data_IF_300852470976
#
_entry.id   IF_300852470976
#
_cell.length_a   1.000
_cell.length_b   1.000
_cell.length_c   1.000
_cell.angle_alpha   90.00
_cell.angle_beta   90.00
_cell.angle_gamma   90.00
#
_symmetry.space_group_name_H-M   'P 1'
#
loop_
_entity.id
_entity.type
_entity.pdbx_description
1 polymer ?
#
# COMPACT_ATOMS: atom_id res chain seq x y z
N UNK A 1 -21.33 49.45 8.41
CA UNK A 1 -22.56 48.51 8.24
C UNK A 1 -22.32 47.75 6.73
N UNK A 2 -22.09 48.22 5.67
CA UNK A 2 -21.07 47.16 4.31
C UNK A 2 -20.38 46.30 4.87
N UNK A 3 -19.34 46.90 5.33
CA UNK A 3 -18.10 45.45 5.64
C UNK A 3 -18.37 44.33 6.70
N UNK A 4 -19.72 44.48 7.10
CA UNK A 4 -20.01 43.84 8.33
C UNK A 4 -20.80 42.67 7.01
N UNK A 5 -21.72 43.49 6.32
CA UNK A 5 -22.63 42.71 5.51
C UNK A 5 -21.53 41.78 4.60
N UNK A 6 -20.91 42.38 3.94
CA UNK A 6 -19.71 41.64 3.17
C UNK A 6 -19.00 40.60 3.78
N UNK A 7 -18.63 40.73 5.03
CA UNK A 7 -17.81 39.51 5.73
C UNK A 7 -19.17 38.61 6.06
N UNK A 8 -20.03 39.49 6.04
CA UNK A 8 -20.99 37.71 6.51
C UNK A 8 -21.36 37.62 5.14
N UNK A 9 -21.64 37.54 4.32
CA UNK A 9 -21.47 36.91 2.58
C UNK A 9 -20.56 36.35 2.60
N UNK A 10 -18.99 36.93 2.61
CA UNK A 10 -17.73 36.25 2.23
C UNK A 10 -17.89 34.23 3.33
N UNK A 11 -18.24 35.07 4.54
CA UNK A 11 -18.05 33.35 5.59
C UNK A 11 -19.43 32.58 4.96
N UNK A 12 -20.20 32.59 4.51
CA UNK A 12 -21.44 32.23 3.81
C UNK A 12 -20.78 31.15 2.60
N UNK A 13 -19.78 32.11 1.70
CA UNK A 13 -19.25 31.47 0.57
C UNK A 13 -18.50 30.74 0.89
N UNK A 14 -17.25 30.59 2.01
CA UNK A 14 -15.92 29.61 2.02
C UNK A 14 -17.17 28.67 3.21
N UNK A 15 -17.73 28.99 3.53
CA UNK A 15 -18.68 27.20 4.23
C UNK A 15 -19.57 26.66 2.79
N UNK A 16 -19.54 27.55 2.04
CA UNK A 16 -20.38 26.61 0.73
C UNK A 16 -19.23 26.07 -0.32
N UNK A 17 -18.22 26.31 -0.64
CA UNK A 17 -16.90 26.27 -0.76
C UNK A 17 -16.52 24.46 -0.43
N UNK A 18 -16.30 24.81 1.35
CA UNK A 18 -15.97 23.77 1.92
C UNK A 18 -16.52 22.40 2.32
N UNK A 19 -18.10 22.58 1.83
CA UNK A 19 -19.20 21.71 1.92
C UNK A 19 -18.95 20.93 0.44
N UNK A 20 -19.25 22.17 -0.16
CA UNK A 20 -18.65 21.34 -1.69
C UNK A 20 -17.62 20.86 -2.46
N UNK A 21 -16.07 20.82 -1.45
CA UNK A 21 -14.85 20.11 -1.83
C UNK A 21 -15.40 19.09 -0.90
N UNK A 22 -16.02 18.89 0.16
CA UNK A 22 -16.42 17.05 0.75
C UNK A 22 -16.65 16.85 -0.44
N UNK A 23 -17.97 17.05 -0.50
CA UNK A 23 -19.12 16.52 -1.34
C UNK A 23 -18.03 16.26 -2.98
N UNK A 24 -17.68 16.91 -3.30
CA UNK A 24 -16.79 16.65 -4.32
C UNK A 24 -15.55 15.29 -4.19
N UNK A 25 -14.96 15.50 -3.32
CA UNK A 25 -14.10 15.00 -2.95
C UNK A 25 -14.19 13.52 -2.38
N UNK A 26 -15.60 12.92 -1.89
CA UNK A 26 -15.96 12.17 -1.38
C UNK A 26 -16.42 11.14 -2.51
N UNK A 27 -16.89 11.77 -3.58
CA UNK A 27 -17.31 11.57 -4.94
C UNK A 27 -16.27 10.68 -5.44
N UNK A 28 -14.98 11.88 -5.61
CA UNK A 28 -14.16 10.93 -6.09
C UNK A 28 -13.38 9.66 -5.87
N UNK A 29 -13.36 10.11 -4.01
CA UNK A 29 -12.74 8.65 -3.56
C UNK A 29 -13.41 7.16 -3.82
N UNK A 30 -14.88 7.78 -3.49
CA UNK A 30 -15.86 6.89 -3.87
C UNK A 30 -16.34 6.20 -5.12
N UNK A 31 -16.53 6.77 -5.91
CA UNK A 31 -16.70 6.36 -7.34
C UNK A 31 -15.54 6.31 -8.27
N UNK A 32 -14.53 6.70 -7.95
CA UNK A 32 -13.17 6.70 -8.88
C UNK A 32 -12.69 7.04 -10.30
N UNK A 33 -13.49 7.54 -10.64
CA UNK A 33 -13.94 7.62 -12.39
C UNK A 33 -12.67 7.92 -12.67
N UNK A 34 -12.18 7.63 -14.00
CA UNK A 34 -10.64 7.67 -14.41
C UNK A 34 -10.52 9.41 -14.83
N UNK A 35 -11.01 10.44 -14.89
CA UNK A 35 -11.08 11.48 -15.26
C UNK A 35 -10.57 12.26 -14.14
N UNK A 36 -10.90 12.03 -12.98
CA UNK A 36 -10.77 12.45 -11.50
C UNK A 36 -8.82 11.89 -10.90
N UNK A 37 -8.32 10.83 -11.62
CA UNK A 37 -7.05 10.33 -11.09
C UNK A 37 -6.02 11.24 -10.78
N UNK A 38 -6.05 12.40 -10.90
CA UNK A 38 -5.18 13.58 -10.44
C UNK A 38 -5.64 14.02 -9.30
N UNK A 39 -6.69 13.93 -8.68
CA UNK A 39 -7.37 14.34 -7.26
C UNK A 39 -7.14 12.96 -6.44
N UNK A 40 -7.00 11.60 -7.28
CA UNK A 40 -7.42 10.32 -6.43
C UNK A 40 -5.80 10.09 -6.04
N UNK A 41 -4.88 10.51 -6.57
CA UNK A 41 -3.78 9.95 -6.55
C UNK A 41 -3.15 10.92 -5.50
N UNK A 42 -3.94 11.86 -4.77
CA UNK A 42 -3.00 12.75 -3.73
C UNK A 42 -3.82 11.64 -2.58
N UNK A 43 -3.10 11.69 -1.27
CA UNK A 43 -3.37 10.95 0.06
C UNK A 43 -4.50 11.95 0.29
N UNK A 44 -5.59 10.91 1.21
CA UNK A 44 -6.62 11.63 1.13
C UNK A 44 -7.20 12.69 2.35
N UNK A 45 -6.05 12.54 3.40
CA UNK A 45 -5.91 13.33 4.68
C UNK A 45 -5.36 14.60 3.85
N UNK A 46 -4.64 15.06 2.66
CA UNK A 46 -4.31 16.00 2.25
C UNK A 46 -5.31 17.00 2.00
N UNK A 47 -6.58 16.65 1.54
CA UNK A 47 -8.13 17.54 1.17
C UNK A 47 -8.38 18.16 2.80
N UNK A 48 -8.02 17.32 3.85
CA UNK A 48 -8.90 18.25 5.01
C UNK A 48 -8.11 19.62 5.43
N UNK A 49 -6.77 20.30 4.98
CA UNK A 49 -6.29 21.10 5.03
C UNK A 49 -7.20 22.16 4.36
N UNK A 50 -7.19 22.57 2.89
CA UNK A 50 -8.24 23.11 2.57
C UNK A 50 -9.56 22.59 2.82
N UNK A 51 -9.97 21.81 3.37
CA UNK A 51 -10.93 21.85 3.76
C UNK A 51 -12.28 22.58 4.82
N UNK A 52 -10.57 22.18 5.84
CA UNK A 52 -10.94 22.77 7.54
C UNK A 52 -10.54 24.30 7.62
N UNK A 53 -9.79 24.64 6.71
CA UNK A 53 -9.64 26.20 6.92
C UNK A 53 -10.62 27.06 6.23
N UNK A 54 -11.24 26.49 5.43
CA UNK A 54 -12.21 26.91 4.65
C UNK A 54 -13.26 26.77 5.64
N UNK A 55 -13.43 26.26 6.18
CA UNK A 55 -14.55 25.87 7.09
C UNK A 55 -14.76 26.81 8.64
N UNK A 56 -13.27 26.79 9.09
CA UNK A 56 -12.95 27.37 9.66
C UNK A 56 -12.79 28.50 9.89
N UNK A 57 -12.72 29.57 8.62
CA UNK A 57 -12.86 30.97 8.16
C UNK A 57 -14.85 31.18 8.25
N UNK A 58 -14.84 30.17 7.54
CA UNK A 58 -16.20 30.77 7.66
C UNK A 58 -17.16 30.47 9.22
N UNK A 59 -16.76 29.70 9.85
CA UNK A 59 -17.63 29.87 10.98
C UNK A 59 -17.63 31.04 12.02
N UNK A 60 -18.93 31.08 12.26
CA UNK A 60 -19.32 32.42 13.61
C UNK A 60 -20.32 31.93 14.24
N UNK A 61 -20.23 33.11 15.22
CA UNK A 61 -21.71 32.52 16.07
C UNK A 61 -22.76 32.97 15.24
N UNK A 62 -23.37 33.64 14.15
CA UNK A 62 -24.29 34.09 13.23
C UNK A 62 -24.44 32.34 12.70
N UNK A 63 -23.57 31.88 12.23
CA UNK A 63 -23.08 30.70 11.42
C UNK A 63 -23.12 29.63 11.92
N UNK A 64 -23.49 29.25 13.24
CA UNK A 64 -22.93 28.61 14.32
C UNK A 64 -22.95 26.88 13.87
N UNK A 65 -24.60 26.93 13.15
CA UNK A 65 -25.14 25.35 12.82
C UNK A 65 -24.28 24.70 12.04
N UNK A 66 -24.35 25.33 10.54
CA UNK A 66 -24.09 24.92 9.28
C UNK A 66 -22.78 24.90 9.39
N UNK A 67 -21.78 25.98 9.71
CA UNK A 67 -20.51 25.46 10.21
C UNK A 67 -20.02 24.60 11.02
N UNK A 68 -21.03 24.38 11.86
CA UNK A 68 -20.13 23.08 12.65
C UNK A 68 -20.86 21.64 12.00
N UNK A 69 -21.66 21.66 11.24
CA UNK A 69 -21.96 20.65 10.29
C UNK A 69 -21.35 20.43 9.20
N UNK A 70 -20.44 21.18 8.93
CA UNK A 70 -19.34 20.98 7.71
C UNK A 70 -18.00 20.89 8.25
N UNK A 71 -17.74 20.94 9.49
CA UNK A 71 -16.49 20.74 10.18
C UNK A 71 -17.01 19.20 10.85
N UNK A 72 -18.03 18.67 10.92
CA UNK A 72 -18.73 17.43 11.66
C UNK A 72 -18.42 16.44 10.47
N UNK A 73 -18.57 17.10 8.64
CA UNK A 73 -18.77 16.46 7.85
C UNK A 73 -16.87 15.90 7.39
N UNK A 74 -16.25 16.88 7.72
CA UNK A 74 -14.33 16.93 7.54
C UNK A 74 -14.33 15.78 8.89
N UNK A 75 -14.90 15.88 10.19
CA UNK A 75 -14.36 15.34 10.96
C UNK A 75 -14.57 13.55 10.65
N UNK A 76 -16.27 13.41 10.33
CA UNK A 76 -16.14 11.95 9.74
C UNK A 76 -15.67 11.39 8.40
N UNK A 77 -14.82 12.72 7.40
CA UNK A 77 -14.21 12.18 6.17
C UNK A 77 -13.02 11.80 6.84
N UNK A 78 -12.08 12.12 8.27
CA UNK A 78 -11.30 11.51 8.67
C UNK A 78 -11.43 10.21 9.31
N UNK A 79 -12.40 10.26 10.17
CA UNK A 79 -12.60 8.76 10.53
C UNK A 79 -12.71 7.49 10.09
N UNK A 80 -13.64 7.95 8.70
CA UNK A 80 -14.27 6.79 8.09
C UNK A 80 -13.57 6.61 6.69
N UNK A 81 -13.22 7.85 5.99
CA UNK A 81 -12.37 7.19 4.89
C UNK A 81 -11.14 7.33 4.65
N UNK A 82 -10.50 8.30 5.66
CA UNK A 82 -8.69 8.46 6.09
C UNK A 82 -8.56 7.29 6.83
N UNK A 83 -7.27 6.58 6.36
CA UNK A 83 -6.47 5.24 6.68
C UNK A 83 -6.10 5.50 8.00
N UNK A 84 -5.25 6.55 8.08
CA UNK A 84 -4.33 6.96 9.10
C UNK A 84 -4.42 6.86 10.30
N UNK A 85 -5.88 7.72 10.53
CA UNK A 85 -6.07 7.21 12.26
C UNK A 85 -6.30 6.20 12.39
N UNK A 86 -6.66 4.91 11.69
CA UNK A 86 -6.92 3.51 12.60
C UNK A 86 -5.31 3.04 12.30
N UNK A 87 -4.46 3.03 11.66
CA UNK A 87 -3.31 2.35 12.09
C UNK A 87 -2.27 3.41 13.13
N UNK A 88 -2.41 4.89 13.44
CA UNK A 88 -1.94 5.12 14.28
C UNK A 88 -3.01 4.84 16.16
N UNK A 89 -3.90 4.59 15.76
CA UNK A 89 -4.72 3.99 17.13
C UNK A 89 -3.46 2.74 17.51
N UNK A 90 -3.88 1.66 16.31
CA UNK A 90 -3.03 0.66 16.80
C UNK A 90 -1.63 0.72 17.21
N UNK A 91 -0.57 1.71 17.57
CA UNK A 91 0.90 1.93 17.66
C UNK A 91 1.20 1.31 19.15
N UNK A 92 -0.47 1.36 20.05
CA UNK A 92 0.00 0.69 20.89
C UNK A 92 -0.58 -0.57 22.14
N UNK A 93 -0.71 -1.52 20.80
CA UNK A 93 -1.29 -2.70 20.93
C UNK A 93 -0.07 -3.47 20.21
N UNK A 94 0.85 -4.77 20.58
CA UNK A 94 1.77 -5.42 20.30
C UNK A 94 1.58 -6.88 20.34
N UNK A 95 0.62 -7.51 19.30
CA UNK A 95 0.70 -8.77 19.06
C UNK A 95 2.00 -9.56 18.97
N UNK A 96 3.29 -8.93 18.70
CA UNK A 96 4.92 -9.48 18.86
C UNK A 96 4.82 -10.45 19.76
N UNK A 97 4.17 -10.76 20.75
CA UNK A 97 4.18 -12.13 21.52
C UNK A 97 3.84 -13.11 20.80
N UNK A 98 2.57 -12.94 20.37
CA UNK A 98 1.73 -14.00 19.41
C UNK A 98 2.64 -14.16 18.36
N UNK A 99 3.23 -13.69 17.48
CA UNK A 99 3.75 -13.70 16.17
C UNK A 99 5.61 -14.56 16.48
N UNK A 100 5.56 -14.20 17.35
CA UNK A 100 7.21 -14.39 17.98
C UNK A 100 7.11 -16.23 18.82
N UNK A 101 6.13 -16.09 19.10
CA UNK A 101 5.75 -17.89 19.14
C UNK A 101 5.13 -18.36 18.34
N UNK A 102 4.74 -18.27 17.38
CA UNK A 102 4.07 -18.69 16.01
C UNK A 102 5.14 -18.61 15.23
N UNK A 103 6.00 -18.11 15.52
CA UNK A 103 7.59 -18.49 14.48
C UNK A 103 8.21 -18.94 15.06
N UNK A 104 8.72 -19.19 16.35
CA UNK A 104 9.06 -20.65 16.80
C UNK A 104 8.20 -22.14 16.51
N UNK A 105 7.54 -21.77 16.00
CA UNK A 105 6.84 -23.17 16.13
C UNK A 105 6.59 -23.27 14.33
N UNK A 106 7.04 -22.29 13.71
CA UNK A 106 7.11 -22.30 11.78
C UNK A 106 5.59 -22.43 11.41
N UNK A 107 5.04 -21.50 12.41
CA UNK A 107 3.84 -20.73 11.79
C UNK A 107 3.36 -19.20 11.21
N UNK A 108 4.61 -18.71 11.20
CA UNK A 108 4.52 -17.49 10.48
C UNK A 108 5.59 -17.37 10.01
N UNK A 109 5.60 -15.94 9.03
CA UNK A 109 6.72 -15.81 8.09
C UNK A 109 6.81 -14.06 8.53
N UNK A 110 7.83 -13.54 8.55
CA UNK A 110 7.95 -12.02 7.92
C UNK A 110 8.20 -12.11 6.53
N UNK A 111 7.56 -11.46 5.83
CA UNK A 111 7.92 -10.74 4.52
C UNK A 111 8.04 -9.23 4.76
N UNK A 112 9.16 -8.84 3.71
CA UNK A 112 9.58 -7.60 3.60
C UNK A 112 9.47 -7.56 1.68
N UNK A 113 9.10 -6.14 1.78
CA UNK A 113 8.65 -5.69 0.51
C UNK A 113 9.66 -4.32 0.22
N UNK A 114 10.71 -4.39 -0.56
CA UNK A 114 11.52 -3.10 -0.88
C UNK A 114 11.88 -2.65 -2.02
N UNK A 115 11.45 -1.33 -2.60
CA UNK A 115 11.71 -0.55 -3.83
C UNK A 115 13.54 0.04 -3.18
N UNK A 116 14.50 -0.58 -4.08
CA UNK A 116 15.82 -0.48 -4.25
C UNK A 116 16.90 0.48 -4.73
N UNK A 117 16.04 1.25 -5.24
CA UNK A 117 15.95 2.44 -6.39
C UNK A 117 17.41 1.90 -7.47
N UNK A 118 17.15 0.78 -7.82
CA UNK A 118 18.81 0.27 -8.20
C UNK A 118 20.00 0.20 -7.06
N UNK A 119 19.45 -0.46 -5.88
CA UNK A 119 20.85 -0.14 -5.04
C UNK A 119 20.99 -1.28 -4.12
N UNK A 120 22.09 -2.36 -4.30
CA UNK A 120 22.16 -3.35 -3.69
C UNK A 120 22.81 -2.86 -1.99
N UNK A 121 22.97 -1.41 -1.39
CA UNK A 121 23.20 -1.31 -0.21
C UNK A 121 21.50 -1.15 0.17
N UNK A 122 20.47 -0.95 -0.02
CA UNK A 122 19.16 -0.64 -0.03
C UNK A 122 18.41 -1.95 0.13
N UNK A 123 18.54 -2.95 -0.78
CA UNK A 123 18.16 -4.40 -0.54
C UNK A 123 19.14 -4.87 1.12
N UNK A 124 19.95 -5.09 0.89
CA UNK A 124 20.76 -5.12 2.09
C UNK A 124 20.49 -4.45 3.47
N UNK A 125 19.90 -3.66 3.70
CA UNK A 125 19.16 -3.32 4.90
C UNK A 125 18.26 -3.95 5.57
N UNK A 126 17.48 -5.04 4.55
CA UNK A 126 16.40 -5.87 4.78
C UNK A 126 16.80 -6.58 6.08
N UNK A 127 18.16 -6.91 5.77
CA UNK A 127 18.83 -8.47 6.74
C UNK A 127 18.86 -8.14 7.92
N UNK A 128 18.61 -6.44 8.59
CA UNK A 128 18.64 -6.66 9.66
C UNK A 128 17.34 -7.19 10.85
N UNK A 129 16.34 -7.10 9.47
CA UNK A 129 14.59 -7.43 10.05
C UNK A 129 14.49 -8.45 10.13
N UNK A 130 15.55 -9.67 9.54
CA UNK A 130 15.69 -11.07 9.78
C UNK A 130 13.86 -12.22 9.08
N UNK A 131 14.11 -11.26 7.71
CA UNK A 131 13.03 -12.14 6.87
C UNK A 131 12.95 -13.32 6.32
N UNK A 132 11.63 -14.17 6.36
CA UNK A 132 12.03 -15.16 5.55
C UNK A 132 11.31 -14.98 3.90
N UNK A 133 10.98 -13.80 3.63
CA UNK A 133 10.42 -13.65 2.06
C UNK A 133 10.86 -11.93 1.91
N UNK A 134 11.74 -11.95 0.44
CA UNK A 134 12.09 -10.64 0.36
C UNK A 134 11.58 -10.29 -1.17
N UNK A 135 11.12 -9.33 -1.70
CA UNK A 135 10.24 -8.69 -2.29
C UNK A 135 11.07 -7.38 -2.99
N UNK A 136 12.01 -7.99 -3.94
CA UNK A 136 12.44 -6.60 -4.35
C UNK A 136 11.63 -5.82 -5.44
N UNK A 137 12.24 -4.47 -5.72
CA UNK A 137 11.78 -3.57 -6.82
C UNK A 137 12.90 -2.46 -6.98
N UNK A 138 12.97 -2.21 -8.54
CA UNK A 138 14.06 -1.65 -8.93
C UNK A 138 15.27 -2.48 -8.70
N UNK A 139 15.50 -3.71 -8.68
CA UNK A 139 16.23 -4.87 -8.30
C UNK A 139 17.52 -4.60 -8.71
N UNK A 140 18.43 -4.99 -7.64
CA UNK A 140 19.85 -4.79 -8.12
C UNK A 140 20.63 -6.04 -9.07
N UNK A 141 21.53 -5.92 -9.66
CA UNK A 141 21.77 -7.01 -10.81
C UNK A 141 21.90 -8.71 -10.52
N UNK A 142 21.75 -9.33 -11.13
CA UNK A 142 21.54 -10.78 -10.91
C UNK A 142 22.15 -11.13 -9.81
N UNK A 143 23.43 -10.98 -9.98
CA UNK A 143 24.37 -11.57 -9.20
C UNK A 143 24.63 -10.96 -7.94
N UNK A 144 24.30 -9.84 -7.82
CA UNK A 144 24.16 -9.32 -6.08
C UNK A 144 22.85 -9.52 -5.57
N UNK A 145 21.79 -10.06 -6.10
CA UNK A 145 20.77 -10.20 -5.52
C UNK A 145 20.79 -11.74 -4.91
N UNK A 146 21.47 -12.80 -5.68
CA UNK A 146 22.42 -13.68 -5.36
C UNK A 146 22.96 -13.76 -4.17
N UNK A 147 24.17 -12.68 -4.24
CA UNK A 147 25.01 -12.87 -2.83
C UNK A 147 24.20 -12.62 -1.65
N UNK A 148 23.33 -11.59 -2.07
CA UNK A 148 22.17 -11.05 -0.91
C UNK A 148 21.66 -12.29 -0.29
N UNK A 149 21.19 -13.21 -1.15
CA UNK A 149 20.21 -14.12 -0.94
C UNK A 149 21.41 -15.48 0.10
N UNK A 150 22.58 -15.64 -0.06
CA UNK A 150 23.48 -16.19 0.49
C UNK A 150 24.09 -15.18 1.93
N UNK A 151 24.19 -14.48 1.78
CA UNK A 151 24.53 -13.40 3.03
C UNK A 151 23.16 -13.36 3.57
N UNK A 152 22.08 -13.51 3.71
CA UNK A 152 20.73 -13.43 4.22
C UNK A 152 20.67 -14.78 5.05
N UNK A 153 20.71 -15.81 4.35
CA UNK A 153 20.54 -17.11 4.76
C UNK A 153 21.55 -18.28 4.46
N UNK A 154 22.37 -17.96 4.26
CA UNK A 154 23.67 -19.03 4.10
C UNK A 154 23.41 -20.17 2.62
N UNK A 155 23.35 -21.56 2.83
CA UNK A 155 22.98 -22.57 2.21
C UNK A 155 21.41 -22.48 1.92
N UNK A 156 20.54 -22.18 2.79
CA UNK A 156 19.03 -22.04 2.79
C UNK A 156 18.13 -20.57 2.25
N UNK A 157 19.62 -19.95 1.23
CA UNK A 157 19.02 -18.93 0.99
C UNK A 157 18.72 -19.18 -0.77
N UNK A 158 17.70 -19.72 -1.21
CA UNK A 158 17.06 -18.85 -3.12
C UNK A 158 17.07 -17.96 -3.21
N UNK A 159 17.10 -17.51 -4.45
CA UNK A 159 16.55 -16.28 -5.12
C UNK A 159 16.48 -16.50 -6.92
N UNK A 160 15.06 -15.81 -7.00
CA UNK A 160 15.01 -15.32 -8.48
C UNK A 160 15.06 -13.98 -8.85
N UNK A 161 15.60 -13.77 -9.91
CA UNK A 161 15.82 -12.34 -10.15
C UNK A 161 15.34 -12.16 -11.49
N UNK A 162 14.16 -11.11 -11.79
CA UNK A 162 13.67 -10.80 -13.36
C UNK A 162 14.12 -9.30 -13.29
N UNK A 163 14.18 -8.67 -14.46
CA UNK A 163 14.67 -7.38 -15.26
C UNK A 163 14.17 -6.03 -14.44
N UNK A 164 13.24 -5.78 -13.36
CA UNK A 164 12.92 -5.14 -12.55
C UNK A 164 12.94 -5.75 -11.60
N UNK A 165 12.16 -6.66 -10.88
CA UNK A 165 11.82 -7.48 -9.56
C UNK A 165 12.48 -8.83 -9.30
N UNK A 166 12.57 -8.72 -8.36
CA UNK A 166 13.53 -10.22 -7.91
C UNK A 166 12.38 -10.78 -6.60
N UNK A 167 12.48 -11.92 -5.65
CA UNK A 167 11.93 -12.61 -4.57
C UNK A 167 13.39 -13.03 -4.28
N UNK A 168 13.59 -12.75 -2.83
CA UNK A 168 14.68 -13.79 -2.15
C UNK A 168 14.40 -14.54 -1.12
N UNK A 169 14.24 -15.87 -0.89
CA UNK A 169 13.05 -16.86 0.54
C UNK A 169 14.76 -17.93 1.16
N UNK A 170 14.25 -17.70 2.65
CA UNK A 170 15.02 -18.52 3.44
C UNK A 170 13.82 -19.54 2.82
N UNK A 171 14.68 -20.81 2.18
CA UNK A 171 14.18 -21.86 1.78
C UNK A 171 14.22 -22.12 0.21
N UNK A 172 13.55 -22.99 -0.48
CA UNK A 172 13.76 -23.35 -1.67
C UNK A 172 12.67 -22.69 -2.38
N UNK A 173 12.97 -22.67 -3.68
CA UNK A 173 11.93 -22.27 -4.93
C UNK A 173 11.61 -23.47 -5.81
N UNK A 174 10.52 -24.10 -5.79
CA UNK A 174 9.76 -25.04 -6.20
C UNK A 174 9.42 -25.09 -8.08
N UNK A 175 9.42 -23.57 -7.91
CA UNK A 175 8.92 -23.43 -9.75
C UNK A 175 8.96 -21.99 -10.02
N UNK A 176 9.08 -21.44 -10.99
CA UNK A 176 9.21 -20.39 -11.41
C UNK A 176 8.14 -19.68 -12.61
N UNK A 177 8.02 -18.57 -12.67
CA UNK A 177 7.14 -18.18 -13.58
C UNK A 177 7.43 -16.70 -13.70
N UNK A 178 8.51 -16.41 -14.84
CA UNK A 178 9.07 -15.43 -15.17
C UNK A 178 7.82 -14.74 -16.23
N UNK A 179 7.05 -13.95 -16.15
CA UNK A 179 6.30 -13.41 -17.10
C UNK A 179 7.08 -12.54 -18.23
N UNK A 180 6.30 -12.54 -18.94
CA UNK A 180 6.85 -11.79 -20.83
C UNK A 180 6.99 -10.48 -19.78
N UNK A 181 6.07 -10.37 -18.91
CA UNK A 181 5.99 -8.69 -18.71
C UNK A 181 6.81 -8.11 -18.07
N UNK A 182 7.32 -7.19 -17.98
CA UNK A 182 8.90 -6.69 -17.06
C UNK A 182 8.63 -6.08 -15.93
N UNK A 183 7.40 -6.43 -15.49
CA UNK A 183 6.82 -5.39 -14.04
C UNK A 183 6.83 -6.36 -13.01
N UNK A 184 6.57 -7.75 -13.20
CA UNK A 184 6.47 -8.57 -11.95
C UNK A 184 7.47 -10.32 -11.88
N UNK A 185 7.28 -10.62 -11.07
CA UNK A 185 8.15 -12.06 -10.80
C UNK A 185 7.18 -12.51 -9.76
N UNK A 186 6.68 -14.10 -10.47
CA UNK A 186 6.15 -15.07 -9.24
C UNK A 186 6.95 -16.31 -9.28
N UNK A 187 6.95 -17.08 -7.82
CA UNK A 187 7.88 -17.94 -7.61
C UNK A 187 6.61 -18.92 -6.83
N UNK A 188 7.04 -20.11 -6.48
CA UNK A 188 6.23 -21.25 -5.75
C UNK A 188 7.64 -21.47 -4.77
N UNK A 189 7.09 -21.23 -3.54
CA UNK A 189 8.29 -21.11 -2.45
C UNK A 189 7.71 -22.05 -1.42
N UNK A 190 8.96 -22.92 -0.62
CA UNK A 190 9.09 -24.04 0.28
C UNK A 190 9.89 -23.05 1.43
N UNK A 191 8.97 -22.45 2.40
CA UNK A 191 10.26 -21.67 3.02
C UNK A 191 10.84 -22.86 4.02
N UNK A 192 11.99 -22.51 4.84
CA UNK A 192 12.66 -23.22 5.56
C UNK A 192 11.59 -23.77 7.04
N UNK A 193 10.69 -23.00 7.07
CA UNK A 193 9.95 -23.59 8.25
C UNK A 193 9.03 -24.57 8.05
N UNK A 194 8.59 -24.90 6.70
CA UNK A 194 7.66 -25.90 5.70
C UNK A 194 6.39 -25.00 5.39
N UNK A 195 6.58 -23.82 5.28
CA UNK A 195 4.96 -23.26 4.76
C UNK A 195 5.39 -22.87 3.16
N UNK A 196 4.73 -23.90 2.43
CA UNK A 196 4.33 -23.33 0.85
C UNK A 196 3.74 -22.18 0.64
N UNK A 197 3.78 -21.76 -0.33
CA UNK A 197 3.18 -20.33 -1.10
C UNK A 197 3.73 -20.39 -2.25
N UNK A 198 2.79 -19.21 -2.43
CA UNK A 198 3.12 -18.70 -3.82
C UNK A 198 3.38 -17.20 -3.95
N UNK A 199 4.38 -16.12 -4.23
CA UNK A 199 4.54 -15.27 -3.96
C UNK A 199 4.85 -14.47 -5.65
N UNK A 200 4.47 -13.03 -5.33
CA UNK A 200 4.70 -12.36 -6.57
C UNK A 200 5.41 -10.99 -5.99
N UNK A 201 6.48 -10.68 -6.36
CA UNK A 201 7.00 -9.14 -6.70
C UNK A 201 6.50 -8.74 -7.91
N UNK A 202 6.28 -7.42 -7.45
CA UNK A 202 5.83 -6.42 -8.63
C UNK A 202 6.25 -4.59 -9.14
N UNK A 203 6.66 -4.21 -9.62
CA UNK A 203 6.62 -2.78 -10.21
C UNK A 203 5.51 -2.47 -11.18
N UNK A 204 4.78 -1.56 -11.12
CA UNK A 204 4.07 -0.77 -11.99
C UNK A 204 5.06 0.56 -12.24
N UNK A 205 4.47 1.16 -13.93
CA UNK A 205 5.36 1.97 -14.10
C UNK A 205 5.25 2.66 -13.09
N UNK A 206 6.07 4.00 -13.54
CA UNK A 206 5.84 4.92 -12.89
C UNK A 206 4.93 5.80 -12.66
N UNK A 207 4.49 6.58 -11.57
CA UNK A 207 3.27 7.20 -11.30
C UNK A 207 3.72 8.68 -12.14
N UNK A 208 2.57 9.81 -12.52
CA UNK A 208 2.64 11.08 -12.73
C UNK A 208 2.84 11.82 -11.81
N UNK A 209 4.07 12.85 -11.85
CA UNK A 209 4.64 13.71 -11.06
C UNK A 209 3.80 15.12 -11.15
N UNK A 210 3.16 15.13 -12.52
CA UNK A 210 2.79 16.95 -13.19
C UNK A 210 1.84 16.62 -11.54
N UNK A 211 1.94 17.79 -11.02
CA UNK A 211 0.71 18.17 -10.11
C UNK A 211 -0.19 19.50 -9.88
N UNK A 212 0.36 20.39 -11.23
CA UNK A 212 -0.42 21.36 -11.93
C UNK A 212 -1.81 20.94 -11.67
N UNK A 213 -2.83 20.49 -10.77
CA UNK A 213 -4.31 20.68 -10.93
C UNK A 213 -5.14 21.35 -11.84
N UNK A 214 -4.83 22.51 -11.99
CA UNK A 214 -4.91 23.75 -13.17
C UNK A 214 -4.70 23.71 -14.37
N UNK A 215 -4.40 22.40 -14.83
CA UNK A 215 -4.21 22.43 -16.78
C UNK A 215 -4.41 20.92 -16.80
N UNK A 216 -5.10 20.83 -17.92
CA UNK A 216 -5.52 19.84 -18.95
C UNK A 216 -4.60 18.43 -19.26
N UNK A 217 -3.03 18.69 -19.03
CA UNK A 217 -2.68 17.89 -19.15
C UNK A 217 -2.43 16.60 -17.97
N UNK A 218 -2.49 17.51 -16.99
CA UNK A 218 -1.62 16.93 -15.82
C UNK A 218 -3.25 15.82 -15.32
N UNK A 219 -4.31 16.11 -15.47
CA UNK A 219 -5.83 15.34 -15.93
C UNK A 219 -5.74 14.26 -16.78
N UNK A 220 -5.52 14.70 -17.81
CA UNK A 220 -5.53 13.54 -19.11
C UNK A 220 -4.17 12.53 -18.48
N UNK A 221 -3.32 13.06 -18.37
CA UNK A 221 -2.05 11.82 -17.99
C UNK A 221 -1.96 11.04 -17.07
N UNK A 222 -2.65 11.25 -15.84
CA UNK A 222 -3.17 11.16 -14.62
C UNK A 222 -4.32 9.70 -15.08
N UNK A 223 -4.86 10.27 -15.97
CA UNK A 223 -6.10 9.37 -16.09
C UNK A 223 -5.56 8.35 -17.23
N UNK A 224 -4.70 8.69 -18.06
CA UNK A 224 -3.63 7.33 -19.25
C UNK A 224 -3.38 6.46 -17.98
N UNK A 225 -2.43 7.42 -16.52
CA UNK A 225 -1.67 6.24 -16.16
C UNK A 225 -2.06 5.21 -15.62
N UNK A 226 -3.26 5.85 -14.76
CA UNK A 226 -4.39 4.56 -14.44
C UNK A 226 -5.27 3.37 -15.05
N UNK A 227 -4.97 3.93 -16.31
CA UNK A 227 -5.57 3.13 -17.40
C UNK A 227 -4.57 1.78 -17.66
N UNK A 228 -3.42 2.76 -17.57
CA UNK A 228 -2.03 1.14 -17.71
C UNK A 228 -2.03 0.60 -16.47
N UNK A 229 -2.14 1.40 -15.19
CA UNK A 229 -2.13 0.75 -13.93
C UNK A 229 -3.37 -0.75 -14.23
N UNK A 230 -4.06 -0.55 -13.91
CA UNK A 230 -5.54 -1.21 -14.05
C UNK A 230 -5.19 -2.32 -14.95
N UNK A 231 -4.63 -2.01 -16.35
CA UNK A 231 -4.00 -3.38 -17.17
C UNK A 231 -3.38 -4.00 -16.30
N UNK A 232 -1.87 -3.79 -16.19
CA UNK A 232 -0.90 -4.13 -15.41
C UNK A 232 -1.31 -5.12 -14.23
N UNK A 233 -2.38 -4.51 -13.45
CA UNK A 233 -2.96 -5.19 -12.72
C UNK A 233 -4.26 -6.11 -12.74
N UNK A 234 -5.10 -6.50 -14.04
CA UNK A 234 -5.38 -7.61 -14.55
C UNK A 234 -4.76 -8.44 -15.24
N UNK A 235 -3.32 -8.50 -15.53
CA UNK A 235 -2.00 -9.45 -16.05
C UNK A 235 -2.26 -9.46 -14.72
N UNK A 236 -1.71 -9.53 -13.17
CA UNK A 236 -1.61 -10.00 -12.44
C UNK A 236 -2.97 -10.90 -11.81
N UNK A 237 -4.05 -10.26 -12.02
CA UNK A 237 -5.10 -10.99 -11.31
C UNK A 237 -5.27 -12.15 -12.58
N UNK A 238 -4.98 -12.33 -13.67
CA UNK A 238 -5.20 -13.46 -14.78
C UNK A 238 -4.11 -14.46 -14.22
N UNK A 239 -2.60 -14.12 -13.85
CA UNK A 239 -1.83 -15.37 -13.21
C UNK A 239 -2.62 -15.65 -11.65
N UNK A 240 -2.95 -14.47 -10.81
CA UNK A 240 -3.67 -15.13 -10.03
C UNK A 240 -5.01 -16.62 -10.21
N UNK A 241 -5.38 -16.50 -11.12
CA UNK A 241 -6.30 -17.68 -11.70
C UNK A 241 -5.99 -18.61 -11.89
N UNK A 242 -4.85 -19.15 -12.08
CA UNK A 242 -4.04 -19.94 -12.59
C UNK A 242 -3.36 -20.70 -11.19
N UNK A 243 -3.58 -20.35 -9.87
CA UNK A 243 -3.09 -20.92 -8.94
C UNK A 243 -4.24 -21.48 -8.32
N UNK A 244 -4.17 -23.09 -7.05
CA UNK A 244 -4.90 -23.33 -6.97
C UNK A 244 -5.30 -22.48 -5.46
N UNK A 245 -6.55 -21.98 -4.93
CA UNK A 245 -7.20 -21.68 -4.03
C UNK A 245 -6.73 -22.21 -2.53
N UNK A 246 -6.14 -23.62 -2.44
CA UNK A 246 -5.59 -24.00 -1.42
C UNK A 246 -4.01 -23.59 -1.17
N UNK A 247 -3.38 -23.48 -2.21
CA UNK A 247 -1.77 -22.52 -1.97
C UNK A 247 -2.02 -21.22 -1.02
N UNK A 248 -1.33 -20.61 -0.25
CA UNK A 248 -1.11 -19.74 0.32
C UNK A 248 -0.82 -18.51 -0.73
N UNK A 249 -0.88 -17.28 -1.18
CA UNK A 249 -0.38 -16.33 -2.02
C UNK A 249 -0.26 -14.94 -0.84
N UNK A 250 0.77 -14.32 -1.68
CA UNK A 250 1.65 -13.62 -1.02
C UNK A 250 1.73 -12.60 -2.18
N UNK A 251 1.26 -11.41 -2.67
CA UNK A 251 1.87 -10.39 -3.43
C UNK A 251 1.83 -8.97 -2.73
N UNK A 252 3.36 -8.21 -3.49
CA UNK A 252 3.70 -7.63 -2.98
C UNK A 252 4.55 -6.53 -3.99
N UNK A 253 5.09 -5.34 -3.53
CA UNK A 253 5.92 -4.50 -4.18
C UNK A 253 5.72 -3.08 -4.63
N UNK A 254 5.86 -2.24 -5.55
CA UNK A 254 5.95 -0.98 -5.60
C UNK A 254 4.49 -1.30 -6.88
N UNK A 255 2.99 -0.79 -6.51
CA UNK A 255 2.03 -0.23 -6.84
C UNK A 255 2.48 1.13 -7.98
N UNK A 256 3.24 1.81 -7.55
CA UNK A 256 3.34 3.36 -7.99
C UNK A 256 1.62 4.15 -8.16
N UNK A 257 0.54 3.65 -7.11
CA UNK A 257 -0.94 3.66 -7.49
C UNK A 257 -0.75 3.34 -5.34
N UNK A 258 -2.16 4.11 -5.14
CA UNK A 258 -2.14 4.72 -3.96
C UNK A 258 -3.38 3.30 -3.62
N UNK A 259 -2.44 2.77 -1.95
CA UNK A 259 -3.55 1.64 -1.59
C UNK A 259 -5.51 1.56 -1.35
N UNK A 260 -5.66 3.12 -1.97
CA UNK A 260 -7.58 2.71 -1.43
C UNK A 260 -7.87 3.21 -3.02
N UNK A 261 -7.08 2.88 -4.53
CA UNK A 261 -7.45 2.49 -5.59
C UNK A 261 -8.42 1.68 -6.09
N UNK A 262 -9.31 1.52 -6.64
CA UNK A 262 -9.87 0.47 -7.74
C UNK A 262 -9.48 -0.12 -7.89
N UNK A 263 -8.46 -0.15 -8.66
CA UNK A 263 -7.37 -1.38 -9.24
C UNK A 263 -7.07 -2.85 -8.50
N UNK A 264 -7.25 -2.34 -7.28
CA UNK A 264 -6.72 -3.69 -6.38
C UNK A 264 -8.53 -4.33 -5.88
N UNK A 265 -9.99 -3.74 -6.34
CA UNK A 265 -10.65 -4.59 -6.44
C UNK A 265 -10.32 -5.81 -7.14
N UNK A 266 -9.46 -6.22 -8.11
CA UNK A 266 -8.98 -7.26 -8.71
C UNK A 266 -8.58 -8.35 -7.82
N UNK A 267 -7.77 -7.81 -6.66
CA UNK A 267 -7.36 -8.69 -5.90
C UNK A 267 -8.75 -8.99 -5.19
N UNK A 268 -9.28 -8.92 -5.23
CA UNK A 268 -10.66 -9.29 -3.57
C UNK A 268 -11.63 -10.25 -4.76
N UNK A 269 -11.94 -10.98 -3.98
CA UNK A 269 -11.76 -11.19 -2.53
C UNK A 269 -10.83 -12.20 -1.49
N UNK A 270 -10.01 -12.81 -3.15
CA UNK A 270 -8.74 -13.50 -2.89
C UNK A 270 -7.62 -13.40 -2.12
N UNK A 271 -8.00 -11.49 -2.23
CA UNK A 271 -6.33 -11.27 -1.28
C UNK A 271 -6.63 -9.97 -0.75
N UNK A 272 -6.53 -9.89 0.76
CA UNK A 272 -6.29 -9.12 1.57
C UNK A 272 -5.08 -7.94 1.41
N UNK A 273 -5.05 -6.56 1.69
CA UNK A 273 -4.54 -5.30 2.45
C UNK A 273 -3.72 -5.87 3.54
N UNK A 274 -3.03 -6.37 3.56
CA UNK A 274 -2.20 -6.58 5.07
C UNK A 274 -2.18 -5.37 5.37
N UNK A 275 -2.09 -3.92 5.73
CA UNK A 275 -1.53 -3.22 5.97
C UNK A 275 -2.94 -2.52 6.87
N UNK A 276 -4.28 -2.77 5.81
CA UNK A 276 -5.54 -2.83 6.80
C UNK A 276 -5.69 -3.25 7.19
N UNK A 277 -5.11 -4.41 7.36
CA UNK A 277 -5.56 -5.44 8.80
C UNK A 277 -4.78 -5.10 9.70
N UNK A 278 -3.30 -4.86 9.62
CA UNK A 278 -2.44 -5.47 10.74
C UNK A 278 -1.44 -4.16 11.35
N UNK A 279 -1.94 -3.37 9.95
CA UNK A 279 -1.23 -1.78 9.77
C UNK A 279 -0.78 -0.80 10.86
N UNK A 280 0.30 -0.44 11.02
CA UNK A 280 0.61 0.31 12.85
C UNK A 280 1.55 1.62 12.45
N UNK A 281 1.39 2.19 13.05
CA UNK A 281 1.89 4.15 12.56
C UNK A 281 1.66 4.37 11.60
N UNK A 282 2.77 5.03 11.19
CA UNK A 282 2.60 5.88 9.40
C UNK A 282 3.43 4.95 8.25
N UNK A 283 2.03 4.50 7.65
CA UNK A 283 2.15 3.74 6.77
C UNK A 283 2.71 4.03 4.99
N UNK A 284 3.10 5.02 4.97
CA UNK A 284 3.42 6.05 3.83
C UNK A 284 4.87 5.31 3.47
N UNK A 285 5.21 5.19 2.51
CA UNK A 285 6.38 4.71 2.00
C UNK A 285 7.22 5.50 0.99
N UNK A 286 6.80 6.82 0.48
CA UNK A 286 7.50 7.86 -0.32
C UNK A 286 7.06 9.01 -0.02
N UNK A 287 7.75 9.87 -0.14
CA UNK A 287 9.10 9.78 -0.77
C UNK A 287 9.62 9.65 1.06
N UNK A 288 11.02 8.72 1.23
CA UNK A 288 11.31 8.07 2.31
C UNK A 288 11.67 8.64 3.73
N UNK A 289 11.98 10.14 3.62
CA UNK A 289 12.30 10.91 4.64
C UNK A 289 10.73 11.87 4.99
N UNK A 290 9.97 12.32 4.05
CA UNK A 290 8.39 12.72 4.48
C UNK A 290 7.70 11.84 3.96
N UNK A 291 7.44 10.63 3.89
CA UNK A 291 6.06 10.10 3.52
C UNK A 291 4.64 10.43 3.61
N UNK A 292 4.25 10.42 2.28
CA UNK A 292 3.14 11.41 1.99
C UNK A 292 1.89 10.42 1.32
N UNK A 293 2.36 9.33 0.78
CA UNK A 293 1.75 8.09 -0.19
C UNK A 293 2.30 6.65 -0.04
N UNK A 294 1.40 5.91 0.55
CA UNK A 294 1.61 4.33 0.44
C UNK A 294 1.17 3.77 -1.01
N UNK A 295 2.29 3.54 -1.76
CA UNK A 295 2.31 3.07 -2.90
C UNK A 295 3.01 1.61 -2.87
N UNK A 296 4.33 1.12 -1.43
CA UNK A 296 4.88 0.03 -1.73
C UNK A 296 3.27 -0.43 -0.62
N UNK A 297 3.16 -2.37 -1.01
CA UNK A 297 1.61 -2.43 -0.35
C UNK A 297 2.50 -4.07 -0.15
N UNK A 298 1.43 -4.71 0.26
CA UNK A 298 1.52 -6.65 0.45
C UNK A 298 0.10 -6.98 0.70
N UNK A 299 -0.27 -7.80 -0.27
CA UNK A 299 -1.26 -8.61 -0.04
C UNK A 299 -1.28 -10.12 0.12
N UNK A 300 -2.70 -10.58 1.19
CA UNK A 300 -2.35 -11.73 1.41
C UNK A 300 -3.69 -12.53 1.00
N UNK A 301 -3.35 -14.15 0.83
CA UNK A 301 -4.73 -15.12 0.85
C UNK A 301 -5.17 -14.75 1.97
N UNK A 302 -6.55 -15.50 2.46
CA UNK A 302 -7.02 -15.50 3.75
C UNK A 302 -6.08 -16.63 4.92
N UNK A 303 -5.35 -17.49 4.16
CA UNK A 303 -4.23 -18.57 4.56
C UNK A 303 -3.64 -17.70 5.59
N UNK A 304 -3.64 -16.25 5.63
CA UNK A 304 -2.76 -15.69 6.40
C UNK A 304 -3.65 -14.68 7.25
N UNK A 305 -3.27 -14.12 8.37
CA UNK A 305 -3.54 -12.74 9.22
C UNK A 305 -2.46 -12.06 9.22
N UNK A 306 -2.25 -10.48 8.69
CA UNK A 306 -1.59 -9.81 9.47
C UNK A 306 -1.18 -9.73 10.76
N UNK A 307 -0.51 -9.84 11.51
CA UNK A 307 0.00 -9.77 13.05
C UNK A 307 0.33 -8.40 12.98
N UNK A 308 1.20 -7.80 12.13
CA UNK A 308 1.68 -6.53 12.19
C UNK A 308 2.64 -6.08 10.86
N UNK A 309 2.37 -4.69 10.57
CA UNK A 309 2.55 -4.37 9.14
C UNK A 309 3.12 -3.02 9.71
N UNK A 310 5.06 -2.48 9.04
CA UNK A 310 5.36 -0.93 9.47
C UNK A 310 5.78 -0.86 8.12
N UNK A 311 6.20 0.54 8.17
CA UNK A 311 6.75 1.58 6.67
C UNK A 311 8.24 1.52 7.39
N UNK A 312 9.37 1.19 7.52
CA UNK A 312 10.67 1.16 8.23
C UNK A 312 11.28 2.29 7.08
N UNK A 313 11.92 3.38 7.64
CA UNK A 313 12.72 4.08 6.99
C UNK A 313 14.44 3.35 6.47
N UNK A 314 14.37 3.56 5.44
CA UNK A 314 15.69 3.54 4.65
C UNK A 314 16.72 4.07 4.54
N UNK A 315 17.98 3.97 4.47
CA UNK A 315 19.22 4.62 4.38
C UNK A 315 19.58 4.96 2.38
N UNK A 316 19.11 3.94 2.03
CA UNK A 316 19.74 3.81 0.37
C UNK A 316 18.44 4.17 -0.94
N UNK A 317 17.43 3.89 -0.26
CA UNK A 317 16.30 4.19 -0.84
C UNK A 317 15.70 5.53 -0.89
N UNK A 318 15.08 6.03 -1.41
CA UNK A 318 13.78 6.80 -1.42
C UNK A 318 12.19 6.41 -1.33
N UNK A 319 12.68 4.66 -1.32
CA UNK A 319 11.57 4.62 -0.39
C UNK A 319 11.52 3.84 1.04
N UNK A 320 10.27 3.76 1.77
CA UNK A 320 10.38 3.47 3.19
C UNK A 320 10.53 1.93 2.93
N UNK A 321 10.86 0.50 3.13
CA UNK A 321 10.46 -0.93 3.45
C UNK A 321 9.43 -1.46 3.99
N UNK A 322 8.41 -2.08 3.69
CA UNK A 322 7.46 -2.47 4.06
C UNK A 322 7.68 -3.97 4.88
N UNK A 323 7.28 -4.36 5.80
CA UNK A 323 7.90 -5.35 6.92
C UNK A 323 6.02 -5.53 7.48
N UNK A 324 5.88 -6.77 6.60
CA UNK A 324 4.70 -7.70 6.88
C UNK A 324 4.71 -8.70 8.28
N UNK A 325 4.64 -9.27 9.53
CA UNK A 325 4.07 -10.24 9.99
C UNK A 325 3.14 -10.71 10.01
N UNK A 326 3.27 -12.00 9.28
CA UNK A 326 2.33 -12.72 9.13
C UNK A 326 2.13 -14.03 9.86
N UNK A 327 0.81 -14.36 10.06
CA UNK A 327 0.60 -15.84 10.94
C UNK A 327 -0.06 -16.64 10.03
N UNK A 328 0.29 -17.83 9.45
CA UNK A 328 -0.30 -19.01 8.81
C UNK A 328 -1.72 -19.16 10.12
N UNK A 329 -2.59 -19.45 9.25
CA UNK A 329 -4.06 -19.99 9.95
C UNK A 329 -3.97 -21.35 9.79
N UNK A 330 -4.19 -22.13 10.47
CA UNK A 330 -4.89 -23.55 10.39
C UNK A 330 -6.04 -23.39 9.12
N UNK A 331 -6.18 -23.67 8.19
CA UNK A 331 -7.45 -24.15 7.66
C UNK A 331 -7.78 -25.03 8.21
N UNK A 332 -9.43 -24.26 8.71
CA UNK A 332 -10.44 -25.45 8.67
C UNK A 332 -10.57 -26.04 7.77
N UNK A 333 -10.38 -27.06 7.59
CA UNK A 333 -11.03 -28.21 6.67
C UNK A 333 -12.43 -27.84 6.43
N UNK A 334 -12.73 -27.69 5.18
CA UNK A 334 -13.88 -28.23 4.49
C UNK A 334 -14.59 -29.29 5.16
N UNK A 335 -15.11 -29.56 6.15
CA UNK A 335 -15.93 -30.43 5.81
C UNK A 335 -17.00 -30.18 4.78
N UNK A 336 -17.13 -31.24 4.14
CA UNK A 336 -18.20 -30.91 3.29
C UNK A 336 -19.68 -31.28 3.96
N UNK A 337 -20.91 -30.37 3.55
CA UNK A 337 -21.91 -30.76 3.89
C UNK A 337 -23.00 -31.96 4.53
#
# INVERSE_FOLDING_TARGET
MFTAKLWSMARGTMLGLSGLLWAVILFCYWRQPDCCAALIIWPRWVWLGPGLLLGLLGWNRKNKIPGSLVLLLWLCFLLLVVEEPRSLVRFRTSPAREWQEAKRQGQALRVISLNCAGETKAANEVAAYTPDIVLLQESPRQREVTELAKRFFGREGESIWGPDCSIIVRGRILSVHVSPSLYFVRAHLLTASGIEAEAISTRFSPAVLDSRLWTTTCWRDHSSRRRVHREQMQKIAQELVSIPETIPLIVGGDFNTPSGDAIFRLLQPRLSDTFREGGKGWGNTVVNDMPVARIDQVWTSDHFRAARVVAEKTRYSDHRMVICDLLLLSHKSSQPP
#
